data_IF_857679561144
#
_entry.id   IF_857679561144
#
_cell.length_a   1.000
_cell.length_b   1.000
_cell.length_c   1.000
_cell.angle_alpha   90.00
_cell.angle_beta   90.00
_cell.angle_gamma   90.00
#
_symmetry.space_group_name_H-M   'P 1'
#
loop_
_entity.id
_entity.type
_entity.pdbx_description
1 polymer ?
#
# COMPACT_ATOMS: atom_id res chain seq x y z
N UNK A 1 13.35 -23.55 7.97
CA UNK A 1 12.75 -24.16 8.74
C UNK A 1 12.82 -23.21 10.37
N UNK A 2 12.37 -23.24 11.26
CA UNK A 2 12.56 -22.28 12.54
C UNK A 2 13.17 -22.86 13.18
N UNK A 3 13.62 -22.22 13.95
CA UNK A 3 15.29 -22.30 15.28
C UNK A 3 14.78 -23.26 15.96
N UNK A 4 13.10 -23.13 17.05
CA UNK A 4 12.47 -24.05 17.82
C UNK A 4 12.28 -25.54 16.58
N UNK A 5 12.19 -25.68 15.87
CA UNK A 5 12.02 -26.71 14.79
C UNK A 5 13.72 -27.35 14.98
N UNK A 6 14.98 -26.67 14.71
CA UNK A 6 16.22 -27.22 14.56
C UNK A 6 17.05 -27.35 16.28
N UNK A 7 16.53 -27.04 16.99
CA UNK A 7 16.43 -27.16 18.62
C UNK A 7 15.29 -28.33 18.87
N UNK A 8 14.59 -28.52 18.42
CA UNK A 8 13.71 -29.82 18.77
C UNK A 8 14.25 -31.28 18.33
N UNK A 9 14.36 -31.00 17.15
CA UNK A 9 15.08 -32.02 16.20
C UNK A 9 16.71 -32.49 16.73
N UNK A 10 17.42 -31.20 17.37
CA UNK A 10 18.39 -31.51 18.06
C UNK A 10 18.55 -32.52 19.35
N UNK A 11 17.65 -32.31 20.03
CA UNK A 11 16.65 -33.02 20.86
C UNK A 11 15.97 -34.54 20.76
N UNK A 12 15.89 -34.56 19.24
CA UNK A 12 15.05 -35.59 18.80
C UNK A 12 15.41 -35.70 17.37
N UNK A 13 16.84 -36.57 17.34
CA UNK A 13 17.00 -37.07 15.96
C UNK A 13 16.66 -38.10 14.89
N UNK A 14 15.30 -38.64 15.29
CA UNK A 14 14.48 -39.84 15.31
C UNK A 14 12.80 -38.80 14.96
N UNK A 15 12.83 -37.52 15.06
CA UNK A 15 12.10 -36.61 14.22
C UNK A 15 11.25 -36.48 13.06
N UNK A 16 11.08 -36.79 12.45
CA UNK A 16 10.88 -37.09 10.75
C UNK A 16 10.25 -35.38 10.09
N UNK A 17 11.08 -35.26 8.98
CA UNK A 17 10.77 -33.92 8.73
C UNK A 17 9.56 -34.12 7.54
N UNK A 18 8.97 -34.79 7.18
CA UNK A 18 7.74 -34.83 6.55
C UNK A 18 7.29 -36.38 7.14
N UNK A 19 5.75 -36.45 7.50
CA UNK A 19 5.38 -37.30 8.13
C UNK A 19 3.77 -37.22 7.68
N UNK A 20 2.97 -38.36 7.60
CA UNK A 20 1.50 -37.89 7.69
C UNK A 20 0.98 -37.84 9.51
N UNK A 21 -0.13 -37.13 9.25
CA UNK A 21 -0.60 -36.47 10.84
C UNK A 21 -0.61 -37.74 11.93
N UNK A 22 -1.01 -39.36 11.51
CA UNK A 22 -0.54 -40.42 12.83
C UNK A 22 1.00 -40.54 12.79
N UNK A 23 1.99 -40.80 11.62
CA UNK A 23 3.19 -40.75 11.91
C UNK A 23 3.66 -39.81 13.10
N UNK A 24 3.04 -38.74 12.81
CA UNK A 24 4.13 -37.27 13.83
C UNK A 24 2.79 -37.89 14.88
N UNK A 25 1.64 -38.03 15.52
CA UNK A 25 1.19 -38.04 16.62
C UNK A 25 2.25 -39.46 17.57
N UNK A 26 2.07 -40.64 16.85
CA UNK A 26 2.78 -41.71 17.13
C UNK A 26 4.14 -41.42 17.48
N UNK A 27 5.01 -40.62 16.94
CA UNK A 27 6.65 -40.23 16.90
C UNK A 27 6.24 -39.37 18.33
N UNK A 28 5.10 -38.44 18.25
CA UNK A 28 5.29 -37.08 19.58
C UNK A 28 4.82 -38.03 20.58
N UNK A 29 4.01 -39.21 20.95
CA UNK A 29 3.76 -40.25 21.79
C UNK A 29 4.67 -40.86 22.56
N UNK A 30 5.63 -41.28 21.67
CA UNK A 30 7.18 -41.44 21.70
C UNK A 30 7.60 -40.88 22.64
N UNK A 31 7.89 -39.30 22.00
CA UNK A 31 8.74 -38.99 22.50
C UNK A 31 8.35 -38.52 24.11
N UNK A 32 6.97 -37.84 24.29
CA UNK A 32 6.81 -37.79 25.31
C UNK A 32 6.66 -38.46 26.62
N UNK A 33 7.32 -39.84 26.34
CA UNK A 33 7.80 -40.98 26.96
C UNK A 33 9.13 -40.47 27.85
N UNK A 34 9.41 -39.74 27.10
CA UNK A 34 10.98 -39.70 27.54
C UNK A 34 11.05 -37.85 28.23
N UNK A 35 10.05 -38.06 29.78
CA UNK A 35 9.74 -36.70 30.17
C UNK A 35 10.49 -35.77 30.02
N UNK A 36 11.57 -35.74 30.54
CA UNK A 36 13.09 -34.53 31.18
C UNK A 36 13.23 -34.12 29.69
N UNK A 37 13.12 -35.14 28.84
CA UNK A 37 14.15 -34.91 27.35
C UNK A 37 13.01 -34.10 26.38
N UNK A 38 11.68 -34.40 26.53
CA UNK A 38 10.27 -33.85 26.66
C UNK A 38 9.96 -32.33 26.82
N UNK A 39 10.54 -31.96 28.28
CA UNK A 39 10.44 -31.14 29.24
C UNK A 39 11.50 -29.86 28.59
N UNK A 40 12.57 -30.45 28.59
CA UNK A 40 13.78 -29.54 27.98
C UNK A 40 13.30 -28.90 26.08
N UNK A 41 13.13 -29.77 25.82
CA UNK A 41 12.97 -29.90 24.02
C UNK A 41 11.63 -28.91 23.88
N UNK A 42 10.63 -28.94 24.35
CA UNK A 42 9.23 -28.47 23.74
C UNK A 42 8.51 -27.62 25.42
N UNK A 43 8.42 -28.36 26.12
CA UNK A 43 7.62 -27.54 27.67
C UNK A 43 8.49 -26.15 27.68
N UNK A 44 9.50 -26.30 28.24
CA UNK A 44 10.26 -25.13 28.78
C UNK A 44 10.65 -24.37 27.56
N UNK A 45 10.71 -24.28 26.91
CA UNK A 45 11.50 -23.35 25.51
C UNK A 45 9.25 -23.04 25.44
N UNK A 46 8.57 -23.32 24.99
CA UNK A 46 7.16 -22.85 24.90
C UNK A 46 7.00 -22.01 25.93
N UNK A 47 7.11 -22.58 27.35
CA UNK A 47 6.80 -21.85 28.96
C UNK A 47 7.70 -20.08 28.57
N UNK A 48 9.18 -20.70 28.54
CA UNK A 48 9.92 -19.48 28.49
C UNK A 48 9.70 -18.21 27.47
N UNK A 49 9.01 -18.78 26.07
CA UNK A 49 8.76 -17.94 25.02
C UNK A 49 7.15 -17.37 25.14
N UNK A 50 6.40 -18.14 26.19
CA UNK A 50 5.12 -17.71 26.75
C UNK A 50 5.39 -16.36 27.32
N UNK A 51 5.92 -16.36 28.20
CA UNK A 51 5.97 -15.65 29.77
C UNK A 51 6.95 -14.84 29.93
N UNK A 52 8.18 -15.07 28.81
CA UNK A 52 8.99 -13.76 28.89
C UNK A 52 8.93 -13.12 27.37
N UNK A 53 8.93 -14.08 26.43
CA UNK A 53 9.36 -13.68 24.96
C UNK A 53 8.45 -12.53 24.63
N UNK A 54 6.68 -13.34 24.85
CA UNK A 54 5.54 -13.12 23.61
C UNK A 54 5.33 -11.49 24.58
N UNK A 55 5.18 -11.85 25.71
CA UNK A 55 4.77 -10.17 26.70
C UNK A 55 5.62 -8.98 26.22
N UNK A 56 7.00 -9.27 26.01
CA UNK A 56 7.77 -8.66 25.87
C UNK A 56 7.56 -7.94 24.08
N UNK A 57 7.65 -8.96 23.38
CA UNK A 57 7.34 -8.56 21.91
C UNK A 57 6.03 -7.82 21.77
N UNK A 58 5.08 -8.15 22.13
CA UNK A 58 3.79 -7.46 22.52
C UNK A 58 4.14 -5.98 22.95
N UNK A 59 4.63 -5.98 24.19
CA UNK A 59 4.91 -3.89 24.59
C UNK A 59 5.61 -3.56 23.37
N UNK A 60 6.53 -4.38 22.97
CA UNK A 60 7.75 -3.68 22.31
C UNK A 60 7.06 -3.32 20.79
N UNK A 61 5.64 -4.50 19.94
CA UNK A 61 4.76 -4.18 19.13
C UNK A 61 3.89 -2.94 19.14
N UNK A 62 3.77 -2.90 20.66
CA UNK A 62 2.03 -1.79 21.10
C UNK A 62 3.43 -0.46 20.94
N UNK A 63 4.57 -0.53 21.54
CA UNK A 63 4.84 0.74 21.55
C UNK A 63 5.58 1.83 19.98
N UNK A 64 6.26 0.76 19.67
CA UNK A 64 6.08 0.65 17.54
C UNK A 64 4.91 1.08 16.94
N UNK A 65 3.58 0.59 17.52
CA UNK A 65 2.90 0.91 16.27
C UNK A 65 2.22 2.03 17.33
N UNK A 66 2.73 2.36 18.30
CA UNK A 66 1.58 3.55 18.79
C UNK A 66 2.81 5.18 18.34
N UNK A 67 3.95 4.58 18.07
CA UNK A 67 4.84 6.08 18.25
C UNK A 67 5.94 6.14 16.99
N UNK A 68 5.67 4.48 16.47
CA UNK A 68 6.66 4.85 15.24
C UNK A 68 5.50 4.51 13.84
N UNK A 69 5.32 3.50 13.65
CA UNK A 69 4.64 3.15 12.54
C UNK A 69 3.11 4.09 12.39
N UNK A 70 1.96 4.29 13.51
CA UNK A 70 1.27 4.44 13.62
C UNK A 70 0.38 4.50 12.66
N UNK A 71 -0.16 3.10 12.49
CA UNK A 71 -1.01 2.41 11.44
C UNK A 71 -2.74 3.29 11.71
N UNK A 72 -3.03 3.59 12.44
CA UNK A 72 -4.36 4.62 12.72
C UNK A 72 -4.23 5.98 12.09
N UNK A 73 -3.17 6.79 11.71
CA UNK A 73 -3.05 8.25 11.11
C UNK A 73 -2.74 8.10 9.30
N UNK A 74 -3.21 8.46 8.74
CA UNK A 74 -2.80 8.72 7.21
C UNK A 74 -2.08 10.02 6.86
N UNK A 75 -1.28 9.51 6.43
CA UNK A 75 -0.31 10.56 6.50
C UNK A 75 -0.19 11.03 5.04
N UNK A 76 -0.68 12.43 4.75
CA UNK A 76 -0.83 12.91 3.28
C UNK A 76 0.26 13.60 2.81
N UNK A 77 0.40 13.79 1.31
CA UNK A 77 1.64 14.59 0.60
C UNK A 77 1.54 16.10 0.87
N UNK A 78 0.86 16.35 0.79
CA UNK A 78 -0.33 17.99 1.14
C UNK A 78 1.07 18.77 1.56
N UNK A 79 1.18 19.57 1.21
CA UNK A 79 2.18 20.62 2.13
C UNK A 79 1.39 21.48 3.16
N UNK A 80 2.41 22.51 4.86
CA UNK A 80 1.17 22.77 5.21
C UNK A 80 0.45 24.46 4.57
N UNK A 81 -0.39 24.30 4.53
CA UNK A 81 -1.63 24.84 4.26
C UNK A 81 -3.13 24.71 5.02
N UNK A 82 -4.03 25.63 4.38
CA UNK A 82 -5.68 25.20 4.21
C UNK A 82 -5.56 24.07 2.83
N UNK A 83 -7.01 23.38 3.47
CA UNK A 83 -7.75 22.75 1.83
C UNK A 83 -8.82 22.35 2.91
N UNK A 84 -9.43 22.22 1.49
CA UNK A 84 -10.89 22.00 1.89
C UNK A 84 -10.77 20.33 2.38
N UNK A 85 -11.76 19.83 2.83
CA UNK A 85 -12.04 18.32 3.43
C UNK A 85 -12.21 17.14 1.97
N UNK A 86 -12.45 17.85 1.23
CA UNK A 86 -12.69 17.11 -0.19
C UNK A 86 -11.21 16.69 -0.82
N UNK A 87 -10.61 18.08 -0.77
CA UNK A 87 -8.96 17.51 -1.36
C UNK A 87 -7.98 16.83 0.03
N UNK A 88 -8.60 16.91 0.65
CA UNK A 88 -7.81 16.46 1.93
C UNK A 88 -7.65 15.05 2.00
N UNK A 89 -9.76 14.59 1.70
CA UNK A 89 -9.94 13.31 1.72
C UNK A 89 -9.05 12.44 0.38
N UNK A 90 -9.45 13.25 -0.76
CA UNK A 90 -9.02 12.84 -2.01
C UNK A 90 -7.28 12.29 -1.90
N UNK A 91 -6.85 13.20 -1.58
CA UNK A 91 -4.75 12.60 -1.20
C UNK A 91 -4.51 11.45 -0.27
N UNK A 92 -5.71 11.38 0.88
CA UNK A 92 -5.53 10.89 2.17
C UNK A 92 -6.01 9.50 1.57
N UNK A 93 -6.61 9.20 0.41
CA UNK A 93 -7.01 7.73 -0.34
C UNK A 93 -6.03 7.18 -1.32
N UNK A 94 -5.60 8.42 -2.13
CA UNK A 94 -4.48 8.37 -3.01
C UNK A 94 -2.89 7.81 -2.66
N UNK A 95 -2.61 8.43 -1.26
CA UNK A 95 -1.33 8.28 -0.77
C UNK A 95 -1.50 7.08 0.31
N UNK A 96 -2.62 6.66 0.58
CA UNK A 96 -3.21 5.56 1.38
C UNK A 96 -2.72 4.03 0.19
N UNK A 97 -2.87 4.34 -1.03
CA UNK A 97 -2.50 3.87 -2.20
C UNK A 97 -1.08 3.59 -2.77
N UNK A 98 -0.56 4.94 -2.82
CA UNK A 98 1.00 4.99 -2.96
C UNK A 98 1.74 4.23 -1.87
N UNK A 99 1.27 4.24 -0.77
CA UNK A 99 2.00 3.76 0.25
C UNK A 99 1.75 2.14 -0.03
N UNK A 100 0.80 1.74 -0.36
CA UNK A 100 0.46 0.28 -0.61
C UNK A 100 1.38 -0.69 -1.71
N UNK A 101 1.29 0.31 -2.77
CA UNK A 101 2.36 0.04 -3.83
C UNK A 101 3.88 0.02 -3.60
N UNK A 102 4.37 1.06 -3.17
CA UNK A 102 5.89 1.26 -2.96
C UNK A 102 6.32 0.64 -1.71
N UNK A 103 5.06 0.55 -0.77
CA UNK A 103 5.83 -0.49 0.54
C UNK A 103 5.53 -1.75 0.73
N UNK A 104 4.39 -1.64 0.38
CA UNK A 104 4.16 -2.98 0.89
C UNK A 104 4.11 -4.16 0.17
N UNK A 105 3.85 -4.14 -1.32
CA UNK A 105 4.10 -4.52 -3.11
C UNK A 105 5.45 -4.69 -2.94
N UNK A 106 6.19 -3.60 -3.06
CA UNK A 106 7.63 -3.64 -3.41
C UNK A 106 8.12 -4.38 -2.08
N UNK A 107 8.12 -4.73 -1.09
CA UNK A 107 8.49 -5.59 -0.09
C UNK A 107 7.82 -6.85 -0.45
N UNK A 108 7.33 -7.30 -1.22
CA UNK A 108 6.08 -8.60 -1.65
C UNK A 108 7.50 -9.25 -2.32
N UNK A 109 7.33 -8.02 -3.54
CA UNK A 109 8.71 -8.20 -4.38
C UNK A 109 10.04 -8.82 -3.98
N UNK A 110 10.22 -7.92 -3.29
CA UNK A 110 11.67 -8.30 -2.42
C UNK A 110 12.11 -9.56 -1.57
N UNK A 111 10.68 -10.40 -0.71
CA UNK A 111 10.53 -11.05 -0.02
C UNK A 111 10.60 -12.41 -1.31
N UNK A 112 10.13 -12.54 -2.14
CA UNK A 112 9.58 -13.20 -3.32
C UNK A 112 11.17 -13.42 -4.63
N UNK A 113 11.69 -12.46 -4.52
CA UNK A 113 12.82 -12.38 -5.21
C UNK A 113 14.00 -12.74 -4.72
N UNK A 114 13.86 -13.05 -3.51
CA UNK A 114 14.80 -12.67 -2.34
C UNK A 114 16.06 -11.97 -2.77
N UNK A 115 15.60 -11.07 -3.64
CA UNK A 115 16.58 -9.87 -3.68
C UNK A 115 16.75 -8.80 -2.59
N UNK A 116 17.47 -8.75 -1.63
CA UNK A 116 17.89 -8.04 -0.31
C UNK A 116 18.22 -6.78 -1.19
N UNK A 117 17.68 -5.34 -1.20
CA UNK A 117 18.34 -4.41 -1.18
C UNK A 117 18.80 -3.82 -0.18
N UNK A 118 18.81 -4.29 0.66
CA UNK A 118 20.04 -3.66 1.95
C UNK A 118 20.59 -4.82 2.45
N UNK A 119 22.04 -4.55 2.96
CA UNK A 119 22.92 -5.10 3.46
C UNK A 119 22.85 -5.51 4.96
N UNK A 120 22.10 -4.87 5.61
CA UNK A 120 22.14 -4.95 7.30
C UNK A 120 21.09 -4.67 8.19
N UNK A 121 21.13 -5.16 9.53
CA UNK A 121 19.91 -4.86 10.00
C UNK A 121 18.96 -3.35 10.41
N UNK A 122 17.63 -3.42 10.37
CA UNK A 122 17.19 -2.16 10.20
C UNK A 122 16.27 -1.15 8.79
N UNK A 123 16.33 -1.20 7.85
CA UNK A 123 15.82 -0.88 6.81
C UNK A 123 14.83 -1.06 6.20
N UNK A 124 13.85 -2.54 6.74
CA UNK A 124 12.81 -3.28 5.80
C UNK A 124 11.49 -2.57 6.32
N UNK A 125 11.25 -1.43 7.66
CA UNK A 125 9.67 -1.06 7.04
C UNK A 125 10.09 0.35 6.55
N UNK A 126 10.91 1.25 6.11
CA UNK A 126 10.61 2.13 5.52
C UNK A 126 11.46 2.70 4.59
N UNK A 127 11.98 1.24 3.75
CA UNK A 127 12.04 0.85 2.29
C UNK A 127 10.67 0.93 1.52
N UNK A 128 11.22 2.18 0.20
CA UNK A 128 10.13 2.58 -0.61
C UNK A 128 10.76 2.57 -1.90
N UNK A 129 10.06 1.66 -2.52
CA UNK A 129 10.44 1.55 -3.92
C UNK A 129 9.03 1.53 -5.70
N UNK A 130 8.91 2.45 -5.54
CA UNK A 130 8.14 2.64 -7.32
C UNK A 130 8.32 1.62 -8.05
N UNK A 131 9.47 1.04 -8.11
CA UNK A 131 10.39 0.13 -9.26
C UNK A 131 9.96 -1.79 -8.71
N UNK A 132 10.05 -1.71 -7.28
CA UNK A 132 9.62 -2.88 -7.22
C UNK A 132 7.88 -3.23 -6.54
N UNK A 133 7.24 -2.06 -6.55
CA UNK A 133 5.84 -2.27 -6.37
C UNK A 133 5.03 -2.42 -7.63
N UNK A 134 5.47 -2.10 -8.81
CA UNK A 134 5.40 -2.19 -10.30
C UNK A 134 5.64 -3.27 -10.51
N UNK A 135 6.69 -3.80 -10.50
CA UNK A 135 7.28 -5.34 -10.63
C UNK A 135 6.39 -6.26 -10.49
N UNK A 136 5.96 -6.44 -9.26
CA UNK A 136 5.31 -7.31 -8.20
C UNK A 136 3.61 -6.78 -8.72
N UNK A 137 3.17 -5.65 -9.04
CA UNK A 137 1.90 -5.78 -10.04
C UNK A 137 2.16 -6.12 -11.00
N UNK A 138 3.06 -6.10 -11.67
CA UNK A 138 3.34 -6.82 -13.42
C UNK A 138 2.80 -8.23 -13.19
N UNK A 139 3.33 -8.69 -12.29
CA UNK A 139 3.94 -10.76 -11.79
C UNK A 139 2.60 -10.67 -11.90
N UNK A 140 1.54 -10.06 -10.68
CA UNK A 140 0.28 -10.28 -10.19
C UNK A 140 -1.39 -10.47 -11.56
N UNK A 141 -0.53 -9.26 -12.68
CA UNK A 141 -1.26 -9.55 -13.75
C UNK A 141 -0.97 -10.49 -14.71
N UNK A 142 0.35 -10.29 -14.84
CA UNK A 142 0.80 -12.12 -15.36
C UNK A 142 -0.20 -13.43 -14.90
N UNK A 143 -0.52 -13.43 -14.01
CA UNK A 143 -1.36 -14.41 -13.04
C UNK A 143 -2.89 -14.58 -13.98
N UNK A 144 -3.13 -13.79 -14.55
CA UNK A 144 -4.44 -14.04 -15.77
C UNK A 144 -4.05 -14.46 -17.12
N UNK A 145 -2.60 -14.85 -17.09
CA UNK A 145 -2.72 -15.32 -18.83
C UNK A 145 -3.79 -16.77 -18.84
N UNK A 146 -4.04 -16.68 -19.91
CA UNK A 146 -4.71 -17.74 -20.25
C UNK A 146 -3.91 -18.79 -20.87
N UNK A 147 -2.68 -18.88 -21.23
CA UNK A 147 -1.80 -19.71 -21.83
C UNK A 147 -1.36 -20.77 -20.08
N UNK A 148 -1.03 -20.29 -18.75
CA UNK A 148 -1.08 -20.67 -17.75
C UNK A 148 -2.34 -22.05 -17.20
N UNK A 149 -1.78 -23.11 -16.60
CA UNK A 149 -2.17 -24.06 -16.03
C UNK A 149 -3.08 -23.37 -15.46
N UNK A 150 -4.45 -24.06 -15.39
CA UNK A 150 -5.65 -23.49 -14.46
C UNK A 150 -5.95 -23.72 -12.73
N UNK A 151 -4.54 -24.51 -12.56
CA UNK A 151 -4.27 -24.26 -11.01
C UNK A 151 -3.85 -23.39 -10.49
N UNK A 152 -3.19 -22.31 -11.35
CA UNK A 152 -1.78 -21.57 -11.49
C UNK A 152 -2.45 -19.99 -12.02
N UNK A 153 -3.86 -19.94 -12.90
CA UNK A 153 -4.55 -18.82 -12.93
C UNK A 153 -5.39 -18.61 -11.90
N UNK A 154 -4.83 -16.85 -12.16
CA UNK A 154 -5.81 -15.78 -10.87
C UNK A 154 -6.53 -14.78 -11.26
N UNK A 155 -7.22 -15.03 -13.00
CA UNK A 155 -8.15 -13.64 -13.19
C UNK A 155 -8.19 -12.34 -12.57
N UNK A 156 -9.32 -12.73 -11.09
CA UNK A 156 -9.41 -11.71 -10.72
C UNK A 156 -8.49 -10.99 -9.47
N UNK A 157 -7.72 -11.72 -9.44
CA UNK A 157 -6.04 -10.97 -8.46
C UNK A 157 -5.21 -10.48 -9.75
N UNK A 158 -5.86 -10.37 -11.24
CA UNK A 158 -5.02 -9.84 -11.94
C UNK A 158 -5.56 -9.08 -12.68
N UNK A 159 -7.32 -8.85 -12.44
CA UNK A 159 -7.73 -8.03 -12.87
C UNK A 159 -7.81 -6.53 -11.53
N UNK A 160 -7.67 -7.09 -10.32
CA UNK A 160 -7.88 -5.89 -9.53
C UNK A 160 -5.97 -5.57 -9.23
N UNK A 161 -5.05 -6.32 -9.95
CA UNK A 161 -3.88 -5.58 -9.66
C UNK A 161 -3.66 -4.82 -11.22
N UNK A 162 -4.41 -4.90 -12.35
CA UNK A 162 -4.53 -3.78 -13.58
C UNK A 162 -4.75 -2.64 -12.91
N UNK A 163 -6.05 -2.47 -12.24
CA UNK A 163 -6.57 -1.90 -12.03
C UNK A 163 -6.13 -0.74 -10.68
N UNK A 164 -4.98 -1.56 -9.75
CA UNK A 164 -4.80 -1.01 -9.08
C UNK A 164 -3.20 -0.08 -9.76
N UNK A 165 -3.08 -0.72 -10.39
CA UNK A 165 -1.59 -0.14 -11.17
C UNK A 165 -2.33 0.89 -12.19
N UNK A 166 -3.39 1.14 -12.90
CA UNK A 166 -3.86 2.18 -13.21
C UNK A 166 -3.77 3.32 -12.55
N UNK A 167 -4.99 3.74 -11.49
CA UNK A 167 -5.14 4.41 -10.09
C UNK A 167 -3.75 4.87 -9.46
N UNK A 168 -2.79 4.15 -9.37
CA UNK A 168 -1.51 4.62 -8.96
C UNK A 168 -0.86 5.51 -9.80
N UNK A 169 -0.97 5.05 -11.58
CA UNK A 169 -0.13 5.60 -12.59
C UNK A 169 -1.15 6.73 -12.77
N UNK A 170 -2.39 6.89 -12.71
CA UNK A 170 -3.17 8.30 -12.72
C UNK A 170 -2.75 9.15 -11.67
N UNK A 171 -2.40 9.05 -10.45
CA UNK A 171 -2.35 9.81 -9.28
C UNK A 171 -0.95 10.51 -9.59
N UNK A 172 0.34 9.34 -9.71
CA UNK A 172 1.25 9.57 -9.79
C UNK A 172 1.85 10.92 -11.19
N UNK A 173 1.52 10.24 -12.22
CA UNK A 173 2.09 10.84 -13.29
C UNK A 173 0.86 11.49 -14.12
N UNK A 174 0.18 11.41 -14.49
CA UNK A 174 -1.30 11.81 -15.03
C UNK A 174 -1.79 13.03 -14.40
N UNK A 175 -2.49 12.93 -13.21
CA UNK A 175 -2.98 14.41 -12.21
C UNK A 175 -2.43 15.13 -12.04
N UNK A 176 -0.98 15.27 -11.34
CA UNK A 176 0.33 15.89 -11.26
C UNK A 176 0.17 16.77 -12.63
N UNK A 177 0.29 16.08 -14.12
CA UNK A 177 0.28 16.75 -15.38
C UNK A 177 -0.38 17.58 -15.64
N UNK A 178 -1.59 17.70 -14.98
CA UNK A 178 -2.99 18.27 -15.77
C UNK A 178 -2.33 20.24 -16.12
N UNK A 179 -2.95 20.47 -16.83
CA UNK A 179 -2.93 21.86 -17.13
C UNK A 179 -4.07 22.74 -16.23
N UNK A 180 -2.99 23.61 -15.55
CA UNK A 180 -4.11 24.63 -14.85
C UNK A 180 -5.16 25.32 -15.77
N UNK A 181 -6.30 25.28 -14.74
CA UNK A 181 -7.92 25.82 -15.49
C UNK A 181 -7.68 27.19 -15.90
N UNK A 182 -7.22 27.81 -15.39
CA UNK A 182 -7.23 29.32 -15.20
C UNK A 182 -6.34 29.52 -16.96
N UNK A 183 -4.83 28.87 -17.11
CA UNK A 183 -4.38 29.20 -18.10
C UNK A 183 -4.92 28.95 -19.22
N UNK A 184 -5.82 27.10 -19.50
CA UNK A 184 -5.98 26.77 -20.47
C UNK A 184 -7.17 27.84 -21.04
N UNK A 185 -8.02 28.09 -19.61
CA UNK A 185 -9.56 28.75 -20.22
C UNK A 185 -8.91 30.20 -20.51
N UNK A 186 -7.94 30.69 -20.83
CA UNK A 186 -7.56 32.09 -20.45
C UNK A 186 -7.55 33.06 -20.03
N UNK A 187 -7.93 32.55 -18.53
CA UNK A 187 -9.01 33.58 -17.25
C UNK A 187 -7.67 34.25 -17.12
N UNK A 188 -6.06 33.80 -17.14
CA UNK A 188 -4.93 34.68 -16.91
C UNK A 188 -4.22 35.92 -17.89
N UNK A 189 -5.07 35.28 -19.16
CA UNK A 189 -4.88 36.92 -19.96
C UNK A 189 -5.75 37.67 -20.16
N UNK A 190 -6.76 37.34 -19.33
CA UNK A 190 -8.21 38.04 -19.06
C UNK A 190 -7.65 39.26 -17.72
N UNK A 191 -7.33 38.32 -16.60
CA UNK A 191 -6.61 39.06 -16.10
C UNK A 191 -5.75 40.10 -16.07
N UNK A 192 -4.47 39.56 -16.32
CA UNK A 192 -3.14 40.81 -17.23
C UNK A 192 -3.89 41.31 -18.18
N UNK A 193 -4.71 41.68 -18.73
CA UNK A 193 -5.29 42.48 -20.07
C UNK A 193 -5.85 43.61 -19.10
N UNK A 194 -6.65 43.37 -18.24
CA UNK A 194 -8.01 44.50 -17.69
C UNK A 194 -7.36 44.74 -16.26
N UNK A 195 -6.27 44.17 -15.65
CA UNK A 195 -6.21 44.73 -13.93
C UNK A 195 -7.76 44.66 -13.18
N UNK A 196 -7.63 43.47 -13.41
CA UNK A 196 -9.66 43.34 -12.92
C UNK A 196 -9.51 44.27 -11.89
N UNK A 197 -8.84 43.88 -10.86
CA UNK A 197 -8.80 45.07 -8.99
C UNK A 197 -8.55 46.41 -9.10
N UNK A 198 -8.22 47.04 -10.40
CA UNK A 198 -8.03 48.64 -10.32
C UNK A 198 -9.28 49.16 -10.98
N UNK A 199 -9.92 48.42 -11.69
CA UNK A 199 -10.33 49.12 -13.36
C UNK A 199 -11.43 49.05 -13.35
N UNK A 200 -12.21 50.00 -11.63
CA UNK A 200 -13.94 49.94 -12.10
C UNK A 200 -15.24 50.36 -12.59
N UNK A 201 -14.15 51.66 -13.56
CA UNK A 201 -15.10 52.27 -14.59
C UNK A 201 -15.30 51.74 -15.81
N UNK A 202 -14.61 50.44 -16.09
CA UNK A 202 -15.56 49.68 -17.46
C UNK A 202 -16.33 48.73 -17.28
N UNK A 203 -16.46 47.62 -16.15
CA UNK A 203 -17.07 46.83 -15.98
C UNK A 203 -18.00 46.48 -17.04
N UNK A 204 -18.87 46.84 -17.79
CA UNK A 204 -19.85 46.47 -18.86
C UNK A 204 -19.40 46.26 -20.12
N UNK A 205 -18.26 46.76 -20.42
CA UNK A 205 -17.72 46.09 -21.47
C UNK A 205 -17.03 44.77 -21.49
N UNK A 206 -15.87 44.69 -20.25
CA UNK A 206 -15.47 43.64 -20.35
C UNK A 206 -16.17 42.40 -19.58
N UNK A 207 -17.34 42.35 -19.07
CA UNK A 207 -18.04 41.31 -18.57
C UNK A 207 -18.31 39.94 -19.63
N UNK A 208 -18.35 40.57 -20.62
CA UNK A 208 -18.68 39.82 -21.93
C UNK A 208 -17.15 38.43 -21.72
N UNK A 209 -16.38 38.88 -21.96
CA UNK A 209 -14.87 38.35 -21.76
C UNK A 209 -14.82 37.40 -20.91
N UNK A 210 -15.41 38.56 -19.46
CA UNK A 210 -14.07 37.73 -18.20
C UNK A 210 -15.57 36.48 -18.07
N UNK A 211 -17.20 36.45 -18.24
CA UNK A 211 -18.39 35.94 -18.03
C UNK A 211 -17.52 34.15 -18.57
N UNK A 212 -16.93 34.97 -20.61
CA UNK A 212 -16.55 33.59 -20.94
C UNK A 212 -15.56 33.28 -20.97
N UNK A 213 -14.52 33.32 -20.46
CA UNK A 213 -13.16 32.64 -19.37
C UNK A 213 -13.83 32.23 -18.12
N UNK A 214 -14.17 32.84 -16.89
CA UNK A 214 -15.00 32.21 -15.94
C UNK A 214 -15.65 30.66 -16.46
N UNK A 215 -16.42 30.86 -17.56
CA UNK A 215 -17.43 29.66 -17.85
C UNK A 215 -16.63 28.95 -18.22
N UNK A 216 -15.62 28.57 -18.97
CA UNK A 216 -14.71 27.94 -19.56
C UNK A 216 -14.10 27.01 -18.64
N UNK A 217 -13.16 27.75 -17.43
CA UNK A 217 -12.93 27.38 -16.27
C UNK A 217 -13.67 26.18 -15.38
N UNK A 218 -14.42 27.29 -15.15
CA UNK A 218 -15.97 25.91 -14.36
C UNK A 218 -15.72 24.69 -14.80
N UNK A 219 -15.96 24.99 -16.53
CA UNK A 219 -16.24 23.99 -17.29
C UNK A 219 -15.05 22.57 -16.85
N UNK A 220 -14.00 23.48 -17.24
CA UNK A 220 -12.41 22.57 -17.08
C UNK A 220 -12.37 21.85 -15.53
N UNK A 221 -12.94 23.00 -14.61
CA UNK A 221 -12.88 22.51 -13.10
C UNK A 221 -13.60 21.26 -12.73
N UNK A 222 -14.84 21.34 -13.10
CA UNK A 222 -16.08 20.20 -13.21
C UNK A 222 -15.52 18.90 -14.02
N UNK A 223 -14.99 19.11 -14.98
CA UNK A 223 -14.30 17.96 -15.37
C UNK A 223 -13.35 17.33 -14.91
N UNK A 224 -12.46 18.18 -14.35
CA UNK A 224 -11.45 17.46 -12.76
C UNK A 224 -12.30 17.10 -12.06
N UNK A 225 -13.03 17.64 -11.50
CA UNK A 225 -13.87 16.90 -10.40
C UNK A 225 -14.12 15.69 -10.65
N UNK A 226 -15.34 15.78 -11.53
CA UNK A 226 -15.89 14.27 -12.09
C UNK A 226 -14.61 13.26 -12.74
N UNK A 227 -13.59 13.73 -12.45
CA UNK A 227 -12.41 12.45 -13.28
C UNK A 227 -12.02 11.86 -11.73
N UNK A 228 -11.46 13.23 -10.71
CA UNK A 228 -11.15 12.59 -9.51
C UNK A 228 -12.41 11.98 -8.72
N UNK A 229 -13.50 12.48 -8.88
CA UNK A 229 -14.93 11.15 -8.41
C UNK A 229 -14.85 9.86 -8.81
N UNK A 230 -14.87 9.98 -10.34
CA UNK A 230 -14.87 8.85 -10.84
C UNK A 230 -13.51 7.92 -10.21
N UNK A 231 -12.51 8.20 -10.34
CA UNK A 231 -11.22 7.08 -9.69
C UNK A 231 -10.89 7.32 -8.57
N UNK A 232 -11.60 7.96 -7.56
CA UNK A 232 -12.23 7.82 -6.07
C UNK A 232 -13.03 6.56 -5.76
N UNK A 233 -14.33 6.53 -6.76
CA UNK A 233 -14.90 5.17 -7.10
C UNK A 233 -14.37 4.35 -7.39
N UNK A 234 -13.80 4.02 -8.29
CA UNK A 234 -12.62 2.99 -8.52
C UNK A 234 -11.97 2.62 -7.41
N UNK A 235 -11.41 3.36 -7.13
CA UNK A 235 -10.32 2.77 -5.85
C UNK A 235 -11.14 2.67 -4.68
N UNK A 236 -12.24 2.56 -4.22
CA UNK A 236 -13.46 2.31 -3.06
C UNK A 236 -13.74 0.82 -4.25
N UNK A 237 -13.81 0.61 -5.00
CA UNK A 237 -14.00 -0.55 -5.78
C UNK A 237 -13.39 -1.53 -5.31
N UNK A 238 -11.77 -1.81 -5.60
CA UNK A 238 -10.76 -2.35 -5.66
C UNK A 238 -9.93 -2.36 -4.12
N UNK A 239 -10.80 -1.83 -2.86
CA UNK A 239 -10.60 -1.80 -1.51
C UNK A 239 -9.91 -2.81 -0.69
N UNK A 240 -11.10 -3.73 -1.44
CA UNK A 240 -10.79 -5.29 -0.86
C UNK A 240 -9.61 -6.12 -1.15
N UNK A 241 -9.50 -5.74 -2.25
CA UNK A 241 -8.04 -6.57 -3.11
C UNK A 241 -6.55 -5.38 -2.29
N UNK A 242 -6.89 -4.57 -1.63
CA UNK A 242 -5.23 -3.63 -0.81
C UNK A 242 -5.00 -4.82 0.44
N UNK A 243 -4.64 -5.70 0.17
CA UNK A 243 -3.87 -6.61 1.18
C UNK A 243 -2.58 -7.15 0.07
N UNK A 244 -1.62 -8.00 1.20
CA UNK A 244 -0.79 -8.09 1.28
C UNK A 244 -0.57 -9.51 2.58
#
# INVERSE_FOLDING_TARGET
MSIKTKFKRWFFQDMPQEATWDEWRDWEDKARKKKVRWFLADTFPFWCWKTFINPFEKAKSWLRYRTVDRYHTIKTTLKPGYYDMDTRLLYAMFDMLVDFVELEKAWMNVVFTKRKPWSGWGRTHWWRSRIEGLSYLEWEIGLGDPNLPEEERHEQQAKNAQEIKYLYTWWKDVRPNRPDPAKVSGWDNVCDKWNILSDKDNFEEKKSEVDAALKKQDEIEKEYEDEDTRMMKRLIDVRKALWT
#
